data_IF_061821160650
#
_entry.id   IF_061821160650
#
_cell.length_a   1.000
_cell.length_b   1.000
_cell.length_c   1.000
_cell.angle_alpha   90.00
_cell.angle_beta   90.00
_cell.angle_gamma   90.00
#
_symmetry.space_group_name_H-M   'P 1'
#
loop_
_entity.id
_entity.type
_entity.pdbx_description
1 polymer ?
#
# COMPACT_ATOMS: atom_id res chain seq x y z
N UNK A 1 -11.82 -12.58 5.07
CA UNK A 1 -10.48 -12.16 5.91
C UNK A 1 -9.70 -12.87 6.47
N UNK A 2 -8.72 -12.67 6.38
CA UNK A 2 -7.67 -12.96 6.76
C UNK A 2 -6.76 -12.74 8.04
N UNK A 3 -6.34 -13.42 8.91
CA UNK A 3 -6.05 -12.87 10.44
C UNK A 3 -4.47 -12.68 10.11
N UNK A 4 -4.44 -11.01 10.70
CA UNK A 4 -3.18 -10.59 10.39
C UNK A 4 -2.05 -10.62 11.09
N UNK A 5 -1.39 -11.81 11.78
CA UNK A 5 -0.84 -13.03 12.48
C UNK A 5 -0.31 -13.80 11.30
N UNK A 6 -1.07 -13.84 10.56
CA UNK A 6 -0.05 -14.78 9.05
C UNK A 6 0.44 -13.99 8.40
N UNK A 7 1.88 -14.20 7.49
CA UNK A 7 3.20 -13.24 7.51
C UNK A 7 2.47 -12.81 5.45
N UNK A 8 2.59 -11.78 5.78
CA UNK A 8 2.27 -10.79 4.54
C UNK A 8 2.34 -11.76 3.23
N UNK A 9 3.29 -12.40 2.92
CA UNK A 9 3.30 -13.27 1.77
C UNK A 9 2.27 -13.96 1.56
N UNK A 10 2.38 -14.92 2.60
CA UNK A 10 0.97 -16.06 2.56
C UNK A 10 -0.13 -15.54 2.58
N UNK A 11 -1.14 -14.04 2.79
CA UNK A 11 -1.77 -13.53 2.99
C UNK A 11 -2.05 -12.98 1.15
N UNK A 12 -0.58 -12.58 0.59
CA UNK A 12 -1.51 -11.85 -0.67
C UNK A 12 -1.77 -13.03 -1.60
N UNK A 13 -0.97 -14.08 -1.03
CA UNK A 13 -0.95 -15.26 -2.03
C UNK A 13 -2.56 -16.27 -1.87
N UNK A 14 -2.90 -16.07 -0.48
CA UNK A 14 -4.71 -16.59 -0.48
C UNK A 14 -5.35 -15.54 -1.11
N UNK A 15 -5.16 -14.29 -1.20
CA UNK A 15 -5.67 -13.29 -1.42
C UNK A 15 -6.01 -13.57 -3.26
N UNK A 16 -4.83 -13.85 -3.72
CA UNK A 16 -5.09 -14.03 -5.59
C UNK A 16 -5.65 -15.36 -5.42
N UNK A 17 -5.19 -16.35 -4.28
CA UNK A 17 -6.05 -17.58 -4.45
C UNK A 17 -7.16 -18.11 -4.42
N UNK A 18 -8.22 -17.23 -4.38
CA UNK A 18 -9.46 -17.46 -3.57
C UNK A 18 -10.32 -19.19 -3.22
N UNK A 19 -9.73 -19.33 -4.35
CA UNK A 19 -10.13 -20.90 -4.89
C UNK A 19 -9.61 -22.18 -3.97
N UNK A 20 -8.75 -21.49 -3.39
CA UNK A 20 -7.87 -22.55 -2.50
C UNK A 20 -8.11 -22.20 -0.95
N UNK A 21 -9.39 -21.66 -0.67
CA UNK A 21 -10.10 -21.19 0.18
C UNK A 21 -11.24 -21.88 0.74
N UNK A 22 -10.76 -23.14 1.59
CA UNK A 22 -12.04 -24.04 1.82
C UNK A 22 -12.66 -23.64 3.31
N UNK A 23 -13.69 -24.29 3.02
CA UNK A 23 -15.04 -24.16 4.43
C UNK A 23 -14.66 -24.53 5.62
N UNK A 24 -15.01 -23.94 6.42
CA UNK A 24 -15.09 -24.97 8.10
C UNK A 24 -15.33 -26.08 8.07
N UNK A 25 -14.80 -26.95 8.93
CA UNK A 25 -15.36 -28.14 9.42
C UNK A 25 -15.51 -29.26 7.61
N UNK A 26 -14.72 -29.07 6.97
CA UNK A 26 -14.26 -29.71 5.46
C UNK A 26 -12.52 -30.59 5.83
N UNK A 27 -13.17 -31.78 6.43
CA UNK A 27 -11.80 -32.77 6.55
C UNK A 27 -10.78 -32.69 5.24
N UNK A 28 -9.88 -31.87 5.10
CA UNK A 28 -8.94 -31.82 4.13
C UNK A 28 -7.79 -32.79 4.73
N UNK A 29 -7.68 -34.25 4.23
CA UNK A 29 -7.30 -34.61 4.40
C UNK A 29 -5.57 -34.27 3.49
N UNK A 30 -4.46 -34.68 3.92
CA UNK A 30 -2.67 -34.13 3.62
C UNK A 30 -3.15 -35.38 2.16
N UNK A 31 -2.94 -34.95 0.68
CA UNK A 31 -3.01 -35.99 -0.07
C UNK A 31 -1.80 -36.83 0.18
N UNK A 32 -2.05 -37.85 0.35
CA UNK A 32 -0.91 -38.78 0.15
C UNK A 32 0.29 -38.78 -0.45
N UNK A 33 0.30 -37.71 -1.79
CA UNK A 33 1.53 -37.78 -2.54
C UNK A 33 1.60 -36.26 -2.50
N UNK A 34 0.92 -35.48 -1.42
CA UNK A 34 1.02 -34.05 -1.94
C UNK A 34 0.41 -33.57 -2.99
N UNK A 35 -0.81 -33.84 -3.47
CA UNK A 35 -1.88 -33.41 -4.62
C UNK A 35 -1.13 -33.71 -5.84
N UNK A 36 0.02 -35.24 -6.00
CA UNK A 36 0.36 -35.74 -6.92
C UNK A 36 -0.80 -36.90 -7.65
N UNK A 37 -1.35 -37.12 -8.41
CA UNK A 37 -2.08 -38.35 -8.94
C UNK A 37 -1.14 -39.04 -9.94
N UNK A 38 -1.28 -40.16 -9.97
CA UNK A 38 -1.45 -41.20 -11.05
C UNK A 38 -0.89 -40.91 -12.24
N UNK A 39 -1.97 -39.79 -12.86
CA UNK A 39 -2.25 -39.15 -14.02
C UNK A 39 -1.33 -37.90 -14.30
N UNK A 40 -0.68 -37.33 -13.16
CA UNK A 40 0.50 -36.56 -13.44
C UNK A 40 1.76 -37.25 -13.37
N UNK A 41 1.69 -38.02 -13.01
CA UNK A 41 3.25 -39.27 -13.42
C UNK A 41 3.11 -39.95 -14.72
N UNK A 42 1.93 -40.06 -15.19
CA UNK A 42 1.55 -40.58 -16.81
C UNK A 42 2.09 -39.74 -18.17
N UNK A 43 1.19 -38.21 -17.30
CA UNK A 43 1.43 -37.22 -18.17
C UNK A 43 3.16 -36.78 -17.84
N UNK A 44 3.86 -37.08 -17.07
CA UNK A 44 5.52 -36.29 -16.94
C UNK A 44 6.29 -37.37 -17.32
N UNK A 45 5.73 -38.66 -17.46
CA UNK A 45 6.26 -39.80 -17.90
C UNK A 45 6.39 -39.35 -19.69
N UNK A 46 5.24 -38.94 -20.41
CA UNK A 46 4.88 -38.89 -21.48
C UNK A 46 5.41 -37.70 -22.23
N UNK A 47 6.10 -36.55 -21.66
CA UNK A 47 6.32 -35.48 -22.45
C UNK A 47 8.10 -35.02 -21.67
N UNK A 48 8.47 -36.33 -20.65
CA UNK A 48 9.64 -36.18 -20.22
C UNK A 48 10.73 -36.29 -21.47
N UNK A 49 10.50 -37.31 -22.41
CA UNK A 49 11.18 -37.65 -23.35
C UNK A 49 12.08 -36.19 -24.68
N UNK A 50 10.45 -35.22 -24.97
CA UNK A 50 10.50 -34.21 -25.25
C UNK A 50 11.54 -33.07 -24.79
N UNK A 51 11.52 -32.87 -23.24
CA UNK A 51 12.06 -32.02 -22.49
C UNK A 51 13.66 -32.41 -22.07
N UNK A 52 13.95 -33.98 -22.22
CA UNK A 52 15.24 -34.75 -22.21
C UNK A 52 16.32 -34.43 -23.68
N UNK A 53 15.29 -34.30 -24.89
CA UNK A 53 15.92 -34.53 -26.26
C UNK A 53 15.98 -32.88 -26.48
N UNK A 54 15.11 -32.20 -26.37
CA UNK A 54 15.14 -30.91 -26.95
C UNK A 54 14.46 -29.67 -25.86
N UNK A 55 15.03 -29.44 -24.45
CA UNK A 55 14.43 -28.39 -23.56
C UNK A 55 14.53 -27.28 -24.12
N UNK A 56 15.31 -26.72 -25.26
CA UNK A 56 15.47 -25.51 -25.62
C UNK A 56 14.08 -24.84 -26.53
N UNK A 57 13.59 -26.40 -27.41
CA UNK A 57 12.12 -25.97 -28.16
C UNK A 57 11.11 -26.21 -27.18
N UNK A 58 10.95 -27.01 -26.03
CA UNK A 58 9.81 -26.77 -24.80
C UNK A 58 10.01 -25.74 -24.58
N UNK A 59 11.17 -24.98 -24.02
CA UNK A 59 11.17 -24.10 -23.36
C UNK A 59 10.93 -22.37 -23.76
N UNK A 60 10.77 -22.59 -25.66
CA UNK A 60 10.55 -21.73 -26.22
C UNK A 60 8.97 -21.11 -26.08
N UNK A 61 8.47 -22.50 -25.95
CA UNK A 61 6.75 -22.15 -25.94
C UNK A 61 6.23 -21.87 -24.63
N UNK A 62 7.22 -21.64 -23.80
CA UNK A 62 6.67 -21.06 -22.25
C UNK A 62 7.72 -19.60 -22.17
N UNK A 63 6.60 -18.81 -21.82
CA UNK A 63 7.43 -16.98 -21.76
C UNK A 63 8.37 -16.73 -20.43
N UNK A 64 9.19 -16.26 -20.16
CA UNK A 64 10.10 -15.50 -19.14
C UNK A 64 11.61 -16.61 -18.55
N UNK A 65 11.44 -16.80 -17.64
CA UNK A 65 12.91 -17.47 -17.01
C UNK A 65 12.90 -18.97 -17.60
N UNK A 66 11.81 -19.59 -17.68
CA UNK A 66 11.93 -20.97 -18.37
C UNK A 66 12.51 -20.78 -20.01
N UNK A 67 12.27 -19.93 -20.61
CA UNK A 67 13.38 -19.71 -22.00
C UNK A 67 14.92 -20.09 -21.56
N UNK A 68 15.29 -19.37 -20.92
CA UNK A 68 17.10 -19.69 -20.17
C UNK A 68 17.35 -20.51 -20.02
N UNK A 69 16.34 -21.31 -19.36
CA UNK A 69 16.99 -22.68 -18.49
C UNK A 69 16.77 -23.78 -19.45
N UNK A 70 15.74 -24.03 -20.58
CA UNK A 70 15.56 -24.59 -21.86
C UNK A 70 17.04 -24.59 -22.39
N UNK A 71 17.41 -23.13 -22.84
CA UNK A 71 18.87 -23.11 -22.97
C UNK A 71 20.14 -24.15 -22.65
N UNK A 72 20.23 -23.49 -21.26
CA UNK A 72 21.48 -24.14 -20.50
C UNK A 72 21.04 -25.81 -20.69
N UNK A 73 19.57 -26.03 -20.26
CA UNK A 73 19.74 -27.39 -19.92
C UNK A 73 20.08 -28.29 -21.65
N UNK A 74 19.81 -27.58 -22.65
CA UNK A 74 20.00 -28.05 -24.30
C UNK A 74 21.47 -28.20 -23.67
N UNK A 75 22.64 -27.32 -23.89
CA UNK A 75 23.65 -27.43 -23.71
C UNK A 75 24.06 -28.48 -22.66
N UNK A 76 23.48 -28.33 -21.77
CA UNK A 76 24.41 -29.79 -20.88
C UNK A 76 23.61 -30.81 -21.73
N UNK A 77 22.78 -30.76 -22.07
CA UNK A 77 22.43 -32.46 -23.00
C UNK A 77 23.56 -32.81 -24.24
N UNK A 78 23.75 -31.71 -25.11
CA UNK A 78 24.54 -31.60 -25.75
C UNK A 78 26.39 -31.85 -25.32
N UNK A 79 26.44 -31.25 -24.59
CA UNK A 79 27.61 -31.56 -23.73
C UNK A 79 27.66 -32.98 -23.24
N UNK A 80 26.47 -33.90 -22.84
CA UNK A 80 26.34 -35.23 -22.02
C UNK A 80 26.62 -36.20 -23.30
N UNK A 81 25.54 -35.59 -24.51
CA UNK A 81 25.92 -36.47 -25.66
C UNK A 81 27.28 -36.55 -26.53
N UNK A 82 28.17 -35.45 -25.94
CA UNK A 82 29.25 -35.55 -26.64
C UNK A 82 30.50 -36.27 -25.85
N UNK A 83 29.97 -36.26 -24.49
CA UNK A 83 30.86 -37.21 -23.47
C UNK A 83 30.64 -38.68 -23.85
N UNK A 84 29.64 -39.47 -24.01
CA UNK A 84 29.13 -40.20 -24.29
C UNK A 84 29.58 -40.92 -25.59
N UNK A 85 29.63 -40.25 -26.23
CA UNK A 85 30.04 -40.70 -27.55
C UNK A 85 32.05 -40.66 -27.66
N UNK A 86 32.69 -39.66 -26.95
CA UNK A 86 33.81 -39.39 -26.61
C UNK A 86 34.38 -40.97 -25.58
N UNK A 87 33.58 -41.00 -24.51
CA UNK A 87 33.88 -42.39 -23.78
C UNK A 87 33.59 -43.64 -24.06
N UNK A 88 32.86 -43.67 -25.64
CA UNK A 88 32.41 -44.62 -26.25
C UNK A 88 31.28 -45.61 -25.45
N UNK A 89 30.35 -44.46 -24.90
CA UNK A 89 29.14 -45.34 -23.89
C UNK A 89 27.87 -45.04 -24.97
N UNK A 90 26.92 -46.03 -25.22
CA UNK A 90 26.01 -45.81 -25.77
C UNK A 90 25.06 -44.77 -25.60
N UNK A 91 24.43 -44.55 -26.62
CA UNK A 91 23.53 -42.90 -26.65
C UNK A 91 22.08 -43.62 -26.11
N UNK A 92 21.67 -44.62 -26.03
CA UNK A 92 20.86 -45.36 -25.18
C UNK A 92 20.68 -46.08 -24.15
N UNK A 93 22.00 -45.60 -23.31
CA UNK A 93 21.85 -45.53 -21.99
C UNK A 93 21.77 -44.14 -21.24
N UNK A 94 22.12 -42.94 -21.76
CA UNK A 94 22.20 -41.75 -21.51
C UNK A 94 20.81 -41.03 -21.67
N UNK A 95 19.86 -41.31 -22.94
CA UNK A 95 18.57 -40.54 -23.22
C UNK A 95 17.94 -41.13 -21.92
N UNK A 96 17.60 -42.61 -21.48
CA UNK A 96 16.56 -43.00 -20.56
C UNK A 96 16.61 -42.34 -19.13
N UNK A 97 18.16 -42.02 -18.60
CA UNK A 97 18.28 -41.27 -17.80
C UNK A 97 18.18 -40.23 -17.57
N UNK A 98 18.24 -39.71 -18.76
CA UNK A 98 18.10 -37.99 -18.77
C UNK A 98 16.13 -37.76 -18.86
N UNK A 99 15.75 -38.63 -19.39
CA UNK A 99 14.47 -38.60 -19.19
C UNK A 99 13.78 -38.90 -18.19
N UNK A 100 14.75 -39.01 -17.08
CA UNK A 100 14.12 -40.13 -15.83
C UNK A 100 14.20 -38.58 -15.25
N UNK A 101 15.19 -38.35 -15.12
CA UNK A 101 15.48 -36.60 -14.36
C UNK A 101 14.40 -35.85 -14.71
N UNK A 102 14.30 -35.56 -15.96
CA UNK A 102 13.18 -34.72 -16.50
C UNK A 102 11.84 -35.27 -15.81
N UNK A 103 11.54 -36.58 -15.89
CA UNK A 103 10.25 -36.70 -15.09
C UNK A 103 10.10 -36.35 -13.88
N UNK A 104 11.55 -37.02 -13.14
CA UNK A 104 11.53 -36.73 -11.41
C UNK A 104 11.62 -35.13 -11.34
N UNK A 105 11.99 -34.15 -12.15
CA UNK A 105 11.70 -32.63 -11.83
C UNK A 105 10.46 -32.20 -12.35
N UNK A 106 9.48 -32.75 -13.06
CA UNK A 106 8.12 -32.16 -13.58
C UNK A 106 7.27 -32.85 -12.26
N UNK A 107 7.63 -34.15 -12.58
CA UNK A 107 6.66 -34.66 -11.25
C UNK A 107 6.83 -34.15 -9.70
N UNK A 108 7.68 -33.43 -9.38
CA UNK A 108 8.47 -32.82 -8.28
C UNK A 108 7.50 -31.44 -8.58
N UNK A 109 7.27 -30.75 -9.89
CA UNK A 109 6.69 -28.96 -9.78
C UNK A 109 5.15 -29.76 -9.39
N UNK A 110 4.04 -31.16 -10.38
CA UNK A 110 2.76 -31.41 -10.49
C UNK A 110 2.42 -31.51 -8.75
N UNK A 111 3.04 -30.56 -7.73
CA UNK A 111 2.77 -30.90 -6.38
C UNK A 111 1.07 -30.25 -5.73
N UNK A 112 0.88 -29.76 -4.70
CA UNK A 112 0.02 -29.51 -4.51
C UNK A 112 0.57 -27.83 -4.22
N UNK A 113 -0.57 -26.75 -5.11
CA UNK A 113 0.26 -25.65 -5.28
C UNK A 113 0.27 -24.63 -3.89
N UNK A 114 1.02 -23.47 -3.48
CA UNK A 114 1.93 -23.41 -2.27
C UNK A 114 0.39 -22.66 -2.07
N UNK A 115 -0.69 -22.36 -3.25
CA UNK A 115 -1.87 -21.43 -2.31
C UNK A 115 -3.02 -22.63 -1.81
N UNK A 116 -2.80 -23.63 -2.27
CA UNK A 116 -3.44 -25.22 -1.85
C UNK A 116 -3.01 -25.61 -0.85
N UNK A 117 -1.84 -25.67 -0.23
CA UNK A 117 -0.93 -26.06 1.13
C UNK A 117 -1.27 -24.80 1.80
N UNK A 118 -0.97 -23.62 1.58
CA UNK A 118 -1.73 -23.01 2.89
C UNK A 118 -3.21 -22.63 2.82
N UNK A 119 -4.10 -22.47 2.14
CA UNK A 119 -5.46 -22.46 2.36
C UNK A 119 -5.72 -23.96 3.66
N UNK A 120 -5.32 -25.07 2.88
CA UNK A 120 -4.92 -26.38 4.38
C UNK A 120 -4.51 -26.02 5.80
N UNK A 121 -3.48 -25.38 5.56
CA UNK A 121 -2.66 -25.77 6.76
C UNK A 121 -3.39 -24.03 7.41
N UNK A 122 -3.45 -23.17 7.10
CA UNK A 122 -4.11 -21.67 7.84
C UNK A 122 -5.76 -22.10 7.63
N UNK A 123 -6.53 -23.03 7.37
CA UNK A 123 -7.82 -22.96 7.35
C UNK A 123 -8.43 -22.59 8.49
N UNK A 124 -8.06 -22.69 9.87
CA UNK A 124 -8.84 -21.43 10.65
C UNK A 124 -8.34 -20.40 11.15
N UNK A 125 -7.58 -19.73 9.64
CA UNK A 125 -6.54 -18.26 10.07
C UNK A 125 -7.31 -17.52 9.08
N UNK A 126 -8.65 -17.73 8.42
CA UNK A 126 -9.27 -17.11 7.36
C UNK A 126 -10.56 -17.81 7.87
N UNK A 127 -11.78 -16.13 7.35
CA UNK A 127 -13.27 -16.47 7.16
C UNK A 127 -13.49 -15.95 5.98
N UNK A 128 -14.08 -17.00 5.25
CA UNK A 128 -14.55 -16.53 3.87
C UNK A 128 -15.91 -15.59 3.82
N UNK A 129 -16.46 -14.77 2.95
CA UNK A 129 -17.28 -14.04 3.15
C UNK A 129 -18.68 -15.41 2.42
N UNK A 130 -18.54 -16.09 1.71
CA UNK A 130 -19.65 -17.20 1.72
C UNK A 130 -19.76 -17.71 2.74
N UNK A 131 -18.93 -18.05 3.79
CA UNK A 131 -19.12 -18.93 4.85
C UNK A 131 -20.46 -18.22 5.84
N UNK A 132 -20.59 -16.54 5.75
CA UNK A 132 -21.27 -15.79 6.61
C UNK A 132 -22.59 -15.57 5.90
N UNK A 133 -23.84 -15.53 6.83
CA UNK A 133 -25.02 -15.16 6.20
C UNK A 133 -24.77 -13.28 6.14
N UNK A 134 -25.84 -12.89 5.21
CA UNK A 134 -25.54 -11.98 4.67
C UNK A 134 -25.27 -10.54 5.41
N UNK A 135 -26.49 -10.74 6.96
CA UNK A 135 -25.94 -9.61 7.61
C UNK A 135 -24.99 -9.59 8.67
N UNK A 136 -24.05 -10.73 8.93
CA UNK A 136 -22.53 -10.69 9.10
C UNK A 136 -21.44 -10.36 8.37
N UNK A 137 -21.54 -10.48 7.13
CA UNK A 137 -21.00 -9.86 5.81
C UNK A 137 -21.03 -8.72 6.05
N UNK A 138 -22.47 -7.68 5.97
CA UNK A 138 -22.29 -6.14 6.54
C UNK A 138 -21.74 -5.88 7.61
N UNK A 139 -21.76 -6.36 8.71
CA UNK A 139 -20.97 -5.61 10.00
C UNK A 139 -19.55 -6.51 9.61
N UNK A 140 -19.14 -7.77 9.23
CA UNK A 140 -17.72 -7.17 8.90
C UNK A 140 -17.12 -6.65 7.75
N UNK A 141 -18.03 -6.13 6.78
CA UNK A 141 -17.62 -5.25 5.48
C UNK A 141 -17.43 -3.75 6.48
N UNK A 142 -18.43 -3.06 7.16
CA UNK A 142 -18.44 -2.20 8.12
C UNK A 142 -17.26 -2.02 9.20
N UNK A 143 -16.87 -2.71 9.52
CA UNK A 143 -16.04 -3.30 11.03
C UNK A 143 -14.56 -2.89 9.48
N UNK A 144 -14.21 -3.53 9.06
CA UNK A 144 -13.40 -3.54 8.08
C UNK A 144 -12.86 -1.71 7.50
N UNK A 145 -14.27 -1.63 6.84
CA UNK A 145 -14.26 -0.32 6.08
C UNK A 145 -14.00 0.70 7.32
N UNK A 146 -14.30 0.66 8.54
CA UNK A 146 -14.14 1.70 9.89
C UNK A 146 -12.13 1.36 10.16
N UNK A 147 -11.85 0.57 10.26
CA UNK A 147 -10.68 -0.07 10.28
C UNK A 147 -9.62 0.99 9.33
N UNK A 148 -9.70 0.74 8.02
CA UNK A 148 -9.43 0.98 6.47
C UNK A 148 -9.18 2.37 7.08
N UNK A 149 -10.52 3.36 7.08
CA UNK A 149 -10.75 4.06 7.29
C UNK A 149 -9.77 5.34 8.48
N UNK A 150 -9.55 4.60 9.29
CA UNK A 150 -8.49 4.95 10.35
C UNK A 150 -6.50 5.14 9.60
N UNK A 151 -6.52 3.50 9.43
CA UNK A 151 -5.06 3.49 8.89
C UNK A 151 -4.75 3.76 7.77
N UNK A 152 -6.00 4.69 6.94
CA UNK A 152 -5.55 5.37 5.88
C UNK A 152 -5.49 7.17 5.92
N UNK A 153 -5.91 7.26 7.17
CA UNK A 153 -5.82 8.95 7.85
C UNK A 153 -4.59 9.52 7.70
N UNK A 154 -4.63 11.08 8.00
CA UNK A 154 -3.41 11.76 7.58
C UNK A 154 -2.64 11.95 8.97
N UNK A 155 -3.53 11.99 10.30
CA UNK A 155 -3.27 11.92 11.42
C UNK A 155 -2.38 10.89 11.88
N UNK A 156 -3.16 9.39 11.50
CA UNK A 156 -2.66 8.42 11.83
C UNK A 156 -0.83 8.22 11.07
N UNK A 157 -0.89 8.53 9.66
CA UNK A 157 0.11 8.24 9.09
C UNK A 157 1.22 9.40 9.43
N UNK A 158 0.84 10.51 9.89
CA UNK A 158 1.62 12.10 10.43
C UNK A 158 2.51 11.17 12.05
N UNK A 159 1.30 9.93 12.67
CA UNK A 159 1.85 9.37 14.24
C UNK A 159 1.56 10.26 15.40
N UNK A 160 0.28 11.38 15.15
CA UNK A 160 -0.53 11.82 16.11
C UNK A 160 -1.08 10.72 16.45
N UNK A 161 -1.01 9.56 16.09
CA UNK A 161 -2.32 8.92 16.78
C UNK A 161 -1.00 7.55 17.22
N UNK A 162 -1.36 6.93 18.38
CA UNK A 162 -0.93 5.53 18.82
C UNK A 162 -0.47 4.52 17.74
N UNK A 163 -0.03 5.14 16.57
CA UNK A 163 0.63 4.42 15.76
C UNK A 163 0.80 2.62 15.55
N UNK A 164 1.82 2.39 16.43
CA UNK A 164 2.17 1.23 16.24
C UNK A 164 0.44 0.18 17.37
N UNK A 165 0.21 1.05 18.04
CA UNK A 165 -0.96 0.40 18.65
C UNK A 165 -2.41 -0.09 17.52
N UNK A 166 -2.18 1.77 17.33
CA UNK A 166 -3.83 1.33 15.77
C UNK A 166 -3.05 0.07 14.68
N UNK A 167 -1.92 -0.02 14.09
CA UNK A 167 -1.74 -0.63 12.59
C UNK A 167 -1.77 -2.16 13.70
N UNK A 168 -1.21 -2.63 14.48
CA UNK A 168 -1.61 -3.66 15.25
C UNK A 168 -3.10 -4.46 16.15
N UNK A 169 -3.19 -3.21 17.09
CA UNK A 169 -4.34 -3.69 17.23
C UNK A 169 -5.66 -3.53 16.77
N UNK A 170 -5.88 -2.95 15.50
CA UNK A 170 -7.26 -2.40 14.99
C UNK A 170 -7.54 -3.51 14.05
N UNK A 171 -6.11 -3.91 13.06
CA UNK A 171 -6.95 -5.38 12.02
C UNK A 171 -6.86 -6.97 13.14
N UNK A 172 -6.25 -6.60 14.72
CA UNK A 172 -6.65 -7.74 15.37
C UNK A 172 -8.07 -8.02 15.94
N UNK A 173 -8.70 -6.25 16.20
CA UNK A 173 -10.06 -6.54 16.37
C UNK A 173 -11.14 -6.60 15.04
N UNK A 174 -10.98 -6.73 14.32
CA UNK A 174 -11.63 -6.89 12.87
C UNK A 174 -11.71 -8.66 12.39
N UNK A 175 -10.61 -9.34 13.22
CA UNK A 175 -10.15 -10.23 12.95
C UNK A 175 -10.53 -11.51 14.04
N UNK A 176 -10.88 -10.86 15.63
CA UNK A 176 -11.65 -11.21 16.14
C UNK A 176 -13.27 -11.45 16.00
N UNK A 177 -13.51 -10.15 15.90
CA UNK A 177 -15.22 -9.43 15.01
C UNK A 177 -15.38 -10.85 13.88
N UNK A 178 -14.35 -10.84 12.43
CA UNK A 178 -15.14 -11.51 12.01
C UNK A 178 -15.14 -13.61 12.54
N UNK A 179 -13.92 -13.84 13.52
CA UNK A 179 -14.45 -15.10 13.97
C UNK A 179 -15.45 -15.42 14.92
N UNK A 180 -15.71 -14.20 15.67
CA UNK A 180 -17.51 -14.28 16.50
C UNK A 180 -18.50 -14.54 15.24
N UNK A 181 -18.70 -13.52 14.51
CA UNK A 181 -19.30 -13.80 13.70
C UNK A 181 -19.42 -15.60 12.79
N UNK A 182 -18.26 -16.01 12.62
CA UNK A 182 -18.19 -17.05 11.87
C UNK A 182 -18.90 -17.82 12.85
N UNK A 183 -18.67 -17.86 14.17
CA UNK A 183 -18.68 -18.59 14.97
C UNK A 183 -20.54 -18.98 15.17
N UNK A 184 -21.35 -17.71 15.51
CA UNK A 184 -22.38 -17.41 15.64
C UNK A 184 -23.42 -17.84 14.35
N UNK A 185 -22.72 -17.20 13.27
CA UNK A 185 -22.99 -18.13 11.93
C UNK A 185 -23.32 -19.71 11.94
N UNK A 186 -22.35 -20.21 12.37
CA UNK A 186 -22.57 -21.76 12.41
C UNK A 186 -23.20 -22.17 13.60
N UNK A 187 -23.22 -21.23 14.79
CA UNK A 187 -24.62 -21.99 15.44
C UNK A 187 -25.62 -21.71 15.38
N UNK A 188 -26.00 -20.99 14.64
CA UNK A 188 -27.58 -20.53 14.07
C UNK A 188 -27.67 -21.21 13.51
N UNK A 189 -26.52 -22.21 11.92
CA UNK A 189 -27.21 -23.16 10.99
C UNK A 189 -26.92 -24.53 11.76
N UNK A 190 -26.28 -24.72 12.61
CA UNK A 190 -26.63 -25.89 13.57
C UNK A 190 -27.90 -25.68 14.86
N UNK A 191 -28.20 -24.77 14.91
CA UNK A 191 -29.72 -24.52 15.76
C UNK A 191 -30.72 -24.86 14.68
N UNK A 192 -30.55 -24.21 13.76
CA UNK A 192 -31.73 -24.27 12.51
C UNK A 192 -31.44 -26.19 12.39
N UNK A 193 -31.01 -26.71 12.01
CA UNK A 193 -30.64 -27.86 11.71
C UNK A 193 -30.92 -28.86 12.67
N UNK A 194 -31.53 -28.42 14.05
CA UNK A 194 -32.26 -29.37 15.47
C UNK A 194 -33.46 -29.63 15.14
N UNK A 195 -33.12 -31.41 15.08
CA UNK A 195 -34.87 -32.21 14.50
C UNK A 195 -36.12 -31.62 15.28
N UNK A 196 -37.31 -32.00 15.53
CA UNK A 196 -38.32 -32.42 16.57
C UNK A 196 -38.34 -30.96 17.69
N UNK A 197 -38.02 -29.63 17.35
CA UNK A 197 -38.17 -28.17 17.64
C UNK A 197 -39.54 -28.33 17.97
N UNK A 198 -41.10 -28.94 17.90
CA UNK A 198 -42.10 -28.69 18.49
C UNK A 198 -41.92 -29.24 19.80
N UNK A 199 -41.14 -30.22 20.37
CA UNK A 199 -40.95 -30.53 21.75
C UNK A 199 -40.94 -29.76 22.49
N UNK A 200 -41.60 -29.61 23.22
CA UNK A 200 -42.03 -28.19 24.58
C UNK A 200 -40.60 -28.52 25.65
N UNK A 201 -39.84 -29.28 25.73
CA UNK A 201 -38.83 -29.69 26.34
C UNK A 201 -37.21 -28.94 25.60
N UNK A 202 -37.47 -29.06 24.29
CA UNK A 202 -36.61 -29.03 22.96
C UNK A 202 -36.79 -27.35 22.82
N UNK A 203 -37.85 -27.13 22.53
CA UNK A 203 -38.06 -25.79 22.40
C UNK A 203 -37.42 -24.69 23.78
N UNK A 204 -37.69 -24.89 24.94
CA UNK A 204 -37.16 -24.13 25.88
C UNK A 204 -35.80 -24.12 25.83
N UNK A 205 -35.13 -25.19 25.71
CA UNK A 205 -33.50 -25.27 25.25
C UNK A 205 -32.93 -24.65 24.23
N UNK A 206 -33.82 -24.77 23.38
CA UNK A 206 -33.49 -23.79 21.68
C UNK A 206 -34.06 -22.41 22.14
N UNK A 207 -35.03 -22.35 22.65
CA UNK A 207 -35.17 -21.02 23.14
C UNK A 207 -33.69 -19.66 23.63
N UNK A 208 -33.33 -20.61 24.74
CA UNK A 208 -32.18 -19.81 25.53
C UNK A 208 -30.40 -20.10 24.66
N UNK A 209 -30.99 -20.97 23.62
CA UNK A 209 -29.49 -20.69 23.00
C UNK A 209 -30.01 -19.75 21.61
N UNK A 210 -31.00 -19.48 21.44
CA UNK A 210 -31.73 -18.26 20.38
C UNK A 210 -31.69 -16.85 20.99
N UNK A 211 -31.72 -17.01 22.86
CA UNK A 211 -31.37 -15.28 23.26
C UNK A 211 -29.27 -15.26 23.65
N UNK A 212 -28.85 -16.34 23.66
CA UNK A 212 -27.84 -16.36 23.56
C UNK A 212 -26.87 -15.74 22.31
N UNK A 213 -27.20 -16.47 21.04
CA UNK A 213 -26.96 -15.79 19.92
C UNK A 213 -27.50 -14.23 19.61
N UNK A 214 -28.12 -14.10 20.01
CA UNK A 214 -29.09 -13.10 19.83
C UNK A 214 -28.05 -11.89 21.06
N UNK A 215 -27.42 -12.17 21.91
CA UNK A 215 -26.69 -11.56 22.73
C UNK A 215 -25.52 -11.39 22.15
N UNK A 216 -25.13 -12.59 21.56
CA UNK A 216 -23.50 -12.47 20.91
C UNK A 216 -23.33 -11.52 19.78
N UNK A 217 -24.96 -11.25 19.40
CA UNK A 217 -24.92 -10.77 17.89
C UNK A 217 -24.96 -9.25 18.21
N UNK A 218 -25.67 -8.85 19.04
CA UNK A 218 -26.06 -7.28 19.83
C UNK A 218 -24.27 -6.88 20.43
N UNK A 219 -23.81 -7.87 20.86
CA UNK A 219 -22.35 -7.32 21.58
C UNK A 219 -21.42 -6.76 20.44
N UNK A 220 -21.30 -8.10 19.60
CA UNK A 220 -20.45 -7.31 18.19
C UNK A 220 -20.76 -5.90 17.25
N UNK A 221 -22.22 -6.18 17.31
CA UNK A 221 -22.89 -5.18 16.86
C UNK A 221 -22.35 -3.44 17.81
N UNK A 222 -22.49 -3.79 18.58
CA UNK A 222 -21.74 -2.64 19.82
C UNK A 222 -20.56 -2.23 19.06
N UNK A 223 -19.55 -3.21 18.98
CA UNK A 223 -18.40 -3.60 19.06
C UNK A 223 -17.72 -2.67 17.70
N UNK A 224 -18.64 -3.12 16.65
CA UNK A 224 -18.55 -2.34 15.37
C UNK A 224 -18.72 -0.92 15.09
N UNK A 225 -20.34 -0.36 15.81
CA UNK A 225 -20.47 0.72 16.19
C UNK A 225 -19.50 1.20 16.83
N UNK A 226 -18.58 0.75 17.61
CA UNK A 226 -17.31 1.85 18.88
C UNK A 226 -16.26 2.35 17.63
N UNK A 227 -15.98 1.14 16.40
CA UNK A 227 -15.16 1.40 15.90
C UNK A 227 -15.48 2.05 14.67
N UNK A 228 -16.55 2.51 14.15
CA UNK A 228 -17.64 3.44 13.45
C UNK A 228 -16.46 4.59 13.53
N UNK A 229 -17.50 4.97 15.30
CA UNK A 229 -17.82 6.44 15.50
C UNK A 229 -15.54 6.42 16.23
N UNK A 230 -15.23 5.76 16.52
CA UNK A 230 -13.52 6.28 16.50
C UNK A 230 -13.22 6.63 14.85
N UNK A 231 -13.57 5.96 13.73
CA UNK A 231 -12.93 6.79 12.52
C UNK A 231 -13.81 7.52 11.92
N UNK A 232 -14.77 8.13 12.86
CA UNK A 232 -15.65 9.27 12.48
C UNK A 232 -14.39 10.25 12.98
N UNK A 233 -14.35 10.30 14.38
CA UNK A 233 -13.37 10.70 15.15
C UNK A 233 -12.27 11.08 14.55
N UNK A 234 -11.63 10.20 13.84
CA UNK A 234 -10.07 10.14 13.37
C UNK A 234 -10.26 11.09 12.13
N UNK A 235 -11.44 11.06 11.41
CA UNK A 235 -11.63 11.88 10.02
C UNK A 235 -12.43 13.36 10.55
N UNK A 236 -12.57 13.21 11.85
CA UNK A 236 -12.73 15.02 12.09
C UNK A 236 -11.56 15.74 12.79
N UNK A 237 -10.21 14.80 13.45
CA UNK A 237 -8.95 15.08 13.60
C UNK A 237 -8.30 15.11 12.04
N UNK A 238 -8.72 14.51 10.69
CA UNK A 238 -7.87 14.74 9.64
C UNK A 238 -8.03 15.79 9.39
N UNK A 239 -9.34 16.40 9.40
CA UNK A 239 -10.05 17.97 9.12
C UNK A 239 -9.32 19.09 9.51
N UNK A 240 -9.49 19.20 11.32
CA UNK A 240 -8.77 19.61 11.87
C UNK A 240 -7.17 19.74 12.14
N UNK A 241 -6.91 18.88 11.38
CA UNK A 241 -5.07 18.60 11.16
C UNK A 241 -4.96 19.95 9.51
N UNK A 242 -5.67 19.25 8.51
CA UNK A 242 -5.47 20.03 7.48
C UNK A 242 -5.89 21.84 7.78
N UNK A 243 -6.81 21.86 8.68
CA UNK A 243 -7.35 23.82 8.97
C UNK A 243 -5.75 24.11 9.75
N UNK A 244 -5.10 23.73 10.36
CA UNK A 244 -3.89 23.87 11.29
C UNK A 244 -2.70 24.08 10.51
N UNK A 245 -2.21 23.20 9.56
CA UNK A 245 -1.66 23.31 8.57
C UNK A 245 -1.99 24.04 7.55
N UNK A 246 -3.25 24.55 6.77
CA UNK A 246 -3.48 25.53 6.36
C UNK A 246 -3.15 26.99 7.04
N UNK A 247 -3.53 27.07 8.03
CA UNK A 247 -3.65 28.55 9.16
C UNK A 247 -1.66 28.62 9.06
N UNK A 248 -0.96 27.59 9.61
CA UNK A 248 0.10 27.74 9.57
C UNK A 248 1.11 28.46 8.13
N UNK A 249 0.36 27.84 6.93
CA UNK A 249 0.46 28.07 5.88
C UNK A 249 0.67 29.84 5.41
N UNK A 250 -0.78 30.23 6.02
CA UNK A 250 -1.26 31.97 5.87
C UNK A 250 -0.32 32.51 6.92
N UNK A 251 -0.27 31.80 7.75
CA UNK A 251 0.55 32.93 8.89
C UNK A 251 2.16 33.49 8.70
N UNK A 252 2.85 32.21 7.94
CA UNK A 252 3.81 32.50 7.06
C UNK A 252 4.02 33.52 6.12
N UNK A 253 2.54 33.33 5.46
CA UNK A 253 3.02 34.06 4.26
C UNK A 253 2.78 35.49 5.04
N UNK A 254 1.78 35.73 5.94
CA UNK A 254 1.28 36.96 6.34
C UNK A 254 2.31 37.72 6.68
N UNK A 255 3.38 37.06 7.48
CA UNK A 255 5.01 37.73 7.58
C UNK A 255 5.66 38.19 6.53
N UNK A 256 5.92 37.01 5.89
CA UNK A 256 6.24 37.79 4.15
C UNK A 256 5.89 39.20 3.40
N UNK A 257 4.57 39.24 3.75
CA UNK A 257 3.51 40.20 3.65
C UNK A 257 3.95 41.39 4.69
N UNK A 258 4.34 41.24 5.71
CA UNK A 258 4.67 42.55 6.51
C UNK A 258 5.81 42.92 6.19
N UNK A 259 7.06 42.18 6.04
CA UNK A 259 8.17 42.51 5.70
C UNK A 259 8.40 43.23 4.06
N UNK A 260 7.27 42.80 2.97
CA UNK A 260 7.41 43.37 2.08
C UNK A 260 6.53 44.69 2.39
N UNK A 261 5.62 44.89 2.87
CA UNK A 261 4.86 46.34 3.21
C UNK A 261 6.26 47.03 3.86
N UNK A 262 6.82 46.59 4.87
CA UNK A 262 7.64 47.17 5.60
C UNK A 262 9.17 47.95 4.70
N UNK A 263 9.48 46.87 4.13
CA UNK A 263 10.45 47.48 2.85
C UNK A 263 9.90 48.56 1.85
N UNK A 264 8.37 48.44 1.23
CA UNK A 264 7.83 49.26 0.36
C UNK A 264 7.87 50.98 1.26
N UNK A 265 7.78 51.03 2.38
CA UNK A 265 7.69 52.24 3.41
C UNK A 265 8.88 52.69 2.85
N UNK A 266 9.98 52.24 3.41
CA UNK A 266 11.48 52.12 3.85
C UNK A 266 11.91 52.93 2.42
N UNK A 267 11.58 52.31 0.68
CA UNK A 267 11.86 52.77 0.16
C UNK A 267 10.68 53.86 -0.24
N UNK A 268 9.44 54.35 -0.43
CA UNK A 268 8.76 55.80 -0.23
C UNK A 268 9.51 56.68 0.46
N UNK A 269 10.22 56.16 1.83
CA UNK A 269 11.06 56.98 2.46
C UNK A 269 12.30 57.72 1.67
N UNK A 270 13.11 56.69 1.21
CA UNK A 270 14.19 56.98 0.42
C UNK A 270 13.65 58.10 -0.33
N UNK A 271 13.22 57.56 -1.29
CA UNK A 271 12.73 58.34 -2.73
C UNK A 271 12.37 60.04 -2.15
N UNK A 272 11.49 60.38 -0.75
CA UNK A 272 11.53 61.43 -0.17
C UNK A 272 13.05 62.29 -0.14
N UNK A 273 13.82 60.84 0.30
CA UNK A 273 15.13 61.82 0.93
C UNK A 273 15.64 62.34 -0.61
N UNK A 274 15.38 61.66 -1.65
CA UNK A 274 16.71 62.21 -2.86
C UNK A 274 16.12 63.22 -3.42
N UNK A 275 14.61 63.24 -3.38
CA UNK A 275 13.96 64.78 -3.64
C UNK A 275 14.62 65.59 -2.93
N UNK A 276 14.81 65.33 -1.35
CA UNK A 276 15.37 66.84 -0.82
C UNK A 276 16.70 67.20 -1.32
N UNK A 277 17.61 65.75 -1.20
CA UNK A 277 18.79 65.98 -1.51
C UNK A 277 19.29 66.86 -2.87
N UNK A 278 18.05 66.03 -3.95
CA UNK A 278 18.08 66.92 -5.34
C UNK A 278 17.46 68.48 -5.74
N UNK A 279 16.69 69.25 -4.56
CA UNK A 279 16.33 70.43 -4.12
C UNK A 279 17.66 70.94 -2.81
N UNK A 280 18.10 70.44 -2.24
CA UNK A 280 19.62 70.80 -2.22
C UNK A 280 20.65 71.37 -3.03
N UNK A 281 20.61 70.24 -4.17
CA UNK A 281 21.42 70.40 -5.28
C UNK A 281 21.90 71.52 -6.55
N UNK A 282 20.05 71.53 -6.44
CA UNK A 282 19.37 72.83 -7.11
C UNK A 282 19.80 74.05 -6.78
N UNK A 283 19.64 74.30 -5.19
CA UNK A 283 19.65 75.53 -4.09
C UNK A 283 21.34 75.78 -4.94
N UNK A 284 22.10 74.92 -4.33
CA UNK A 284 23.34 74.75 -4.88
C UNK A 284 23.87 75.58 -5.82
N UNK A 285 23.49 75.16 -7.01
CA UNK A 285 23.63 75.42 -7.93
C UNK A 285 23.09 76.66 -8.42
N UNK A 286 22.05 77.15 -7.96
CA UNK A 286 21.77 78.69 -7.79
C UNK A 286 22.54 79.66 -7.64
N UNK A 287 23.40 79.04 -6.47
CA UNK A 287 23.74 79.73 -5.49
C UNK A 287 25.19 80.08 -6.03
N UNK A 288 25.87 79.08 -6.81
CA UNK A 288 26.94 79.11 -7.96
C UNK A 288 26.80 79.81 -8.96
N UNK A 289 25.65 80.00 -9.71
CA UNK A 289 25.25 80.60 -10.37
C UNK A 289 25.67 82.37 -10.28
N UNK A 290 24.46 82.68 -9.31
CA UNK A 290 24.61 84.00 -8.42
C UNK A 290 25.96 84.67 -8.43
N UNK A 291 26.90 83.55 -7.82
CA UNK A 291 28.56 84.52 -7.28
C UNK A 291 29.20 84.46 -8.49
N UNK A 292 28.74 83.26 -9.49
CA UNK A 292 29.81 83.64 -10.57
C UNK A 292 28.97 84.94 -11.64
N UNK A 293 27.67 85.28 -11.51
CA UNK A 293 27.00 86.56 -12.24
C UNK A 293 27.92 87.59 -11.39
N UNK A 294 27.68 88.06 -9.87
CA UNK A 294 28.45 88.64 -9.30
C UNK A 294 29.76 89.16 -9.66
N UNK A 295 30.52 87.75 -9.32
CA UNK A 295 31.63 87.95 -10.04
C UNK A 295 32.21 88.97 -11.01
N UNK A 296 31.37 88.39 -12.28
CA UNK A 296 31.23 89.04 -13.97
C UNK A 296 30.89 90.63 -13.83
N UNK A 297 29.66 91.08 -12.79
CA UNK A 297 29.09 92.17 -13.06
C UNK A 297 30.34 93.21 -11.94
N UNK A 298 30.94 92.49 -10.93
CA UNK A 298 32.27 93.30 -10.47
C UNK A 298 33.64 93.56 -11.21
N UNK A 299 34.02 92.63 -11.86
CA UNK A 299 34.63 92.53 -12.91
C UNK A 299 34.66 93.59 -14.17
N UNK A 300 33.67 93.59 -14.60
CA UNK A 300 33.10 95.21 -15.24
C UNK A 300 33.08 96.26 -15.15
N UNK A 301 33.13 96.18 -13.72
CA UNK A 301 33.48 97.55 -13.48
C UNK A 301 34.70 97.80 -13.06
N UNK A 302 35.48 96.86 -12.97
CA UNK A 302 37.02 97.26 -12.64
C UNK A 302 37.89 97.64 -14.19
N UNK A 303 36.75 97.08 -15.09
CA UNK A 303 37.25 97.55 -16.61
C UNK A 303 36.72 98.57 -17.32
N UNK A 304 36.40 99.92 -16.27
CA UNK A 304 36.90 101.23 -16.85
C UNK A 304 37.49 101.81 -16.78
N UNK A 305 38.01 102.08 -17.72
CA UNK A 305 39.74 103.21 -17.85
C UNK A 305 38.45 104.46 -17.48
N UNK A 306 38.81 105.13 -16.70
CA UNK A 306 39.09 106.84 -16.33
C UNK A 306 39.45 107.37 -17.21
N UNK A 307 38.91 108.18 -18.32
CA UNK A 307 39.87 109.22 -19.18
C UNK A 307 38.32 110.63 -19.02
N UNK A 308 38.02 111.21 -18.44
CA UNK A 308 38.26 112.35 -18.39
C UNK A 308 39.61 113.21 -17.96
N UNK A 309 39.70 114.18 -19.47
CA UNK A 309 40.80 115.29 -18.86
C UNK A 309 40.67 116.35 -20.21
N UNK A 310 40.01 117.55 -19.85
CA UNK A 310 40.43 118.91 -20.25
C UNK A 310 38.88 119.37 -21.89
#
# INVERSE_FOLDING_TARGET
MIDPEVPERSRKLLQEHPEALHPPGTLLRKPRFGGRTWRDLGMCLLHAPGWALLPAVMGSFHRGGVQVFGFLAQAGVICAGGLAVYTGTSLLSVAPAGAAVAAGVMFGLCGEGEAARLGRTLRDRYVRPEDLGDSEVDLLHRAGSAVAAVLGSEVNRAGLLDDVRNTVTLPAQVWEIAQTLAQVDALRREHEAVPDRRDPRIAVMLHAQGEALALATASVTRRVGALEDYAVQVVAADDALRRWETAQRLSTRSDAYRELLARTVRDELAVTQIEGLTEDARRIEEALLSSVDQARRSGLRLVVPVKEAS
#
